data_IF_947980395865
#
_entry.id   IF_947980395865
#
_cell.length_a   1.000
_cell.length_b   1.000
_cell.length_c   1.000
_cell.angle_alpha   90.00
_cell.angle_beta   90.00
_cell.angle_gamma   90.00
#
_symmetry.space_group_name_H-M   'P 1'
#
loop_
_entity.id
_entity.type
_entity.pdbx_description
1 polymer ?
#
# COMPACT_ATOMS: atom_id res chain seq x y z
N UNK A 1 -19.11 4.16 46.75
CA UNK A 1 -17.99 3.40 45.75
C UNK A 1 -19.00 3.08 44.13
N UNK A 2 -19.39 3.75 43.55
CA UNK A 2 -20.22 3.48 42.24
C UNK A 2 -19.03 1.96 41.36
N UNK A 3 -19.64 0.76 41.68
CA UNK A 3 -19.46 -0.59 40.56
C UNK A 3 -19.33 0.14 38.72
N UNK A 4 -18.28 0.06 38.76
CA UNK A 4 -17.90 0.40 37.34
C UNK A 4 -17.70 -0.75 36.56
N UNK A 5 -19.27 -0.74 36.02
CA UNK A 5 -19.53 -2.27 35.01
C UNK A 5 -18.89 -2.53 34.01
N UNK A 6 -18.44 -3.72 34.67
CA UNK A 6 -17.57 -4.40 33.08
C UNK A 6 -17.66 -3.64 31.70
N UNK A 7 -16.91 -2.62 31.45
CA UNK A 7 -16.71 -1.75 29.52
C UNK A 7 -16.23 -2.48 29.02
N UNK A 8 -16.00 -3.83 29.07
CA UNK A 8 -15.46 -4.64 28.44
C UNK A 8 -16.52 -5.05 26.72
N UNK A 9 -17.91 -5.35 27.67
CA UNK A 9 -18.74 -6.12 26.27
C UNK A 9 -19.09 -4.87 25.16
N UNK A 10 -18.95 -3.39 25.91
CA UNK A 10 -19.33 -2.32 25.16
C UNK A 10 -18.09 -1.74 24.32
N UNK A 11 -17.13 -2.03 24.86
CA UNK A 11 -15.38 -1.64 24.06
C UNK A 11 -15.53 -2.66 22.97
N UNK A 12 -15.46 -3.58 23.28
CA UNK A 12 -15.42 -4.70 21.99
C UNK A 12 -16.68 -4.56 21.22
N UNK A 13 -17.96 -4.35 21.17
CA UNK A 13 -19.02 -4.03 20.60
C UNK A 13 -18.76 -2.94 19.66
N UNK A 14 -18.30 -1.52 20.09
CA UNK A 14 -17.50 -0.75 19.36
C UNK A 14 -17.29 -0.48 18.66
N UNK A 15 -16.00 -1.34 18.78
CA UNK A 15 -14.81 -1.93 18.01
C UNK A 15 -14.83 -2.92 16.79
N UNK A 16 -16.19 -3.53 17.12
CA UNK A 16 -16.60 -3.96 15.86
C UNK A 16 -17.32 -3.21 15.31
N UNK A 17 -17.91 -2.35 15.08
CA UNK A 17 -19.04 -1.28 14.89
C UNK A 17 -17.77 -0.61 13.94
N UNK A 18 -17.12 0.25 14.82
CA UNK A 18 -16.26 0.76 14.05
C UNK A 18 -14.77 0.00 13.13
N UNK A 19 -14.96 -1.34 13.04
CA UNK A 19 -14.20 -2.27 12.00
C UNK A 19 -12.59 -1.92 12.30
N UNK A 20 -12.20 -2.44 14.23
CA UNK A 20 -11.04 -2.28 14.29
C UNK A 20 -10.56 -3.37 14.93
N UNK A 21 -10.32 -5.14 13.76
CA UNK A 21 -10.12 -6.17 14.68
C UNK A 21 -8.76 -6.29 15.02
N UNK A 22 -7.67 -5.20 14.79
CA UNK A 22 -6.57 -5.59 15.24
C UNK A 22 -6.40 -4.86 16.61
N UNK A 23 -7.34 -3.81 16.85
CA UNK A 23 -6.94 -3.54 18.26
C UNK A 23 -7.87 -4.29 18.82
N UNK A 24 -9.03 -4.61 18.26
CA UNK A 24 -9.32 -5.76 19.70
C UNK A 24 -9.10 -7.05 19.67
N UNK A 25 -7.93 -7.55 18.93
CA UNK A 25 -6.99 -8.51 19.02
C UNK A 25 -5.73 -8.02 20.44
N UNK A 26 -5.26 -7.47 20.08
CA UNK A 26 -4.01 -6.78 20.76
C UNK A 26 -4.29 -5.78 22.15
N UNK A 27 -5.41 -5.42 22.35
CA UNK A 27 -5.55 -4.53 23.16
C UNK A 27 -5.38 -4.64 24.71
N UNK A 28 -6.01 -5.92 25.00
CA UNK A 28 -5.76 -6.39 26.36
C UNK A 28 -3.85 -6.39 26.74
N UNK A 29 -3.27 -7.40 26.01
CA UNK A 29 -2.15 -7.14 26.04
C UNK A 29 -1.23 -6.29 25.89
N UNK A 30 -1.63 -4.97 25.08
CA UNK A 30 -0.62 -3.61 25.35
C UNK A 30 -0.97 -2.95 26.13
N UNK A 31 -2.28 -2.96 27.15
CA UNK A 31 -2.74 -2.92 28.46
C UNK A 31 -1.80 -3.23 29.38
N UNK A 32 -1.83 -4.58 29.18
CA UNK A 32 -1.10 -5.35 30.55
C UNK A 32 0.46 -4.45 30.39
N UNK A 33 1.14 -4.67 29.34
CA UNK A 33 2.44 -3.74 28.85
C UNK A 33 2.69 -2.29 29.70
N UNK A 34 1.61 -1.59 28.84
CA UNK A 34 1.54 -0.27 29.47
C UNK A 34 1.47 -0.34 30.52
N UNK A 35 1.09 -1.14 31.83
CA UNK A 35 0.95 -1.26 33.17
C UNK A 35 2.77 -1.58 33.58
N UNK A 36 2.69 -2.15 32.96
CA UNK A 36 4.39 -2.64 33.20
C UNK A 36 5.83 -1.82 33.07
N UNK A 37 5.43 -1.06 31.71
CA UNK A 37 5.97 -0.35 31.48
C UNK A 37 6.15 1.37 31.74
N UNK A 38 5.29 1.95 32.58
CA UNK A 38 4.51 2.91 33.14
C UNK A 38 4.39 3.80 31.95
N UNK A 39 3.44 3.54 30.93
CA UNK A 39 3.78 4.55 29.43
C UNK A 39 2.32 5.12 30.01
N UNK A 40 2.47 6.05 29.24
CA UNK A 40 1.35 7.22 29.20
C UNK A 40 -0.07 6.52 28.81
N UNK A 41 -1.18 6.87 28.90
CA UNK A 41 -2.09 6.45 28.15
C UNK A 41 -2.10 7.18 26.76
N UNK A 42 -1.73 8.06 26.31
CA UNK A 42 -1.82 8.67 24.82
C UNK A 42 -0.53 7.48 24.39
N UNK A 43 0.46 7.33 24.58
CA UNK A 43 1.45 6.24 24.27
C UNK A 43 0.90 4.88 24.23
N UNK A 44 -0.62 4.57 25.23
CA UNK A 44 -0.56 3.16 24.77
C UNK A 44 -1.91 3.25 23.80
N UNK A 45 -2.74 4.38 23.87
CA UNK A 45 -3.49 4.38 22.46
C UNK A 45 -2.98 5.01 20.93
N UNK A 46 -1.72 5.61 20.93
CA UNK A 46 -0.99 5.66 19.67
C UNK A 46 -0.11 4.25 19.67
N UNK A 47 0.43 3.43 20.21
CA UNK A 47 0.84 2.36 20.27
C UNK A 47 -0.55 1.37 19.61
N UNK A 48 -1.70 1.15 20.17
CA UNK A 48 -3.15 0.20 19.23
C UNK A 48 -3.45 0.59 18.31
N UNK A 49 -3.37 2.22 17.88
CA UNK A 49 -4.00 2.79 17.02
C UNK A 49 -2.96 2.56 15.51
N UNK A 50 -1.68 2.77 15.96
CA UNK A 50 -0.73 2.15 15.24
C UNK A 50 -0.59 0.88 14.38
N UNK A 51 -0.58 -0.36 15.77
CA UNK A 51 -1.03 -1.93 14.68
C UNK A 51 -1.69 -1.74 13.66
N UNK A 52 -3.24 -1.03 14.18
CA UNK A 52 -4.50 -1.48 13.13
C UNK A 52 -3.90 -0.54 11.56
N UNK A 53 -3.21 0.45 11.83
CA UNK A 53 -2.98 1.05 10.74
C UNK A 53 -1.74 0.41 10.27
N UNK A 54 -0.71 0.08 10.47
CA UNK A 54 0.03 -1.18 9.87
C UNK A 54 -0.40 -2.17 9.52
N UNK A 55 -1.21 -2.93 9.72
CA UNK A 55 -2.28 -4.09 9.37
C UNK A 55 -3.35 -3.78 8.42
N UNK A 56 -3.88 -2.37 8.39
CA UNK A 56 -4.90 -2.17 7.39
C UNK A 56 -3.73 -1.80 5.97
N UNK A 57 -2.57 -1.07 6.07
CA UNK A 57 -1.90 -0.87 5.25
C UNK A 57 -1.10 -2.21 4.35
N UNK A 58 -0.61 -3.19 5.49
CA UNK A 58 -0.48 -4.55 4.59
C UNK A 58 -1.30 -5.39 3.83
N UNK A 59 -2.76 -4.87 4.56
CA UNK A 59 -3.76 -5.89 4.21
C UNK A 59 -4.15 -4.86 2.67
N UNK A 60 -4.31 -3.78 2.43
CA UNK A 60 -4.17 -3.13 1.15
C UNK A 60 -3.06 -3.19 0.59
N UNK A 61 -1.72 -2.82 0.61
CA UNK A 61 -1.32 -2.98 -0.36
C UNK A 61 -0.57 -5.37 -0.85
N UNK A 62 -1.56 -5.96 -0.30
CA UNK A 62 -1.11 -7.48 -0.51
C UNK A 62 -2.35 -7.52 -1.47
N UNK A 63 -3.40 -6.61 -1.16
CA UNK A 63 -4.52 -6.88 -2.14
C UNK A 63 -4.23 -5.80 -3.48
N UNK A 64 -3.65 -4.62 -3.64
CA UNK A 64 -3.35 -3.95 -4.33
C UNK A 64 -2.32 -5.07 -5.69
N UNK A 65 -0.99 -6.16 -5.24
CA UNK A 65 -0.34 -6.74 -5.43
C UNK A 65 -1.30 -7.50 -6.00
N UNK A 66 -2.30 -8.50 -5.51
CA UNK A 66 -2.75 -9.69 -6.03
C UNK A 66 -3.85 -8.46 -7.09
N UNK A 67 -4.30 -7.41 -6.73
CA UNK A 67 -5.38 -7.18 -8.23
C UNK A 67 -4.96 -6.68 -9.20
N UNK A 68 -3.49 -6.60 -9.07
CA UNK A 68 -2.11 -5.80 -10.33
C UNK A 68 -1.67 -6.64 -11.19
N UNK A 69 -1.67 -8.49 -11.04
CA UNK A 69 -1.77 -9.60 -12.07
C UNK A 69 -0.06 -9.44 -12.46
N UNK A 70 0.81 -9.03 -11.79
CA UNK A 70 1.86 -8.72 -11.67
C UNK A 70 2.96 -10.21 -11.05
N UNK A 71 3.71 -10.84 -12.40
CA UNK A 71 4.44 -11.89 -11.19
C UNK A 71 5.31 -12.03 -10.14
N UNK A 72 4.86 -12.14 -9.16
CA UNK A 72 4.97 -12.00 -7.69
C UNK A 72 6.59 -12.30 -7.34
N UNK A 73 6.73 -13.32 -7.95
CA UNK A 73 8.18 -14.04 -7.61
C UNK A 73 9.49 -13.28 -8.16
N UNK A 74 8.97 -12.31 -9.39
CA UNK A 74 10.53 -11.27 -9.51
C UNK A 74 10.11 -10.05 -8.95
N UNK A 75 10.28 -10.32 -7.51
CA UNK A 75 10.76 -9.00 -6.50
C UNK A 75 11.99 -8.38 -6.61
N UNK A 76 11.99 -7.44 -5.76
CA UNK A 76 13.45 -6.91 -6.02
C UNK A 76 14.48 -7.87 -5.16
N UNK A 77 13.73 -8.14 -4.37
CA UNK A 77 14.83 -9.34 -3.53
C UNK A 77 15.54 -10.00 -4.01
N UNK A 78 14.71 -10.78 -5.60
CA UNK A 78 15.53 -11.83 -6.08
C UNK A 78 16.09 -10.96 -7.50
N UNK A 79 15.67 -10.13 -7.44
CA UNK A 79 16.65 -9.19 -8.52
C UNK A 79 17.98 -8.69 -8.74
N UNK A 80 18.88 -9.54 -9.55
CA UNK A 80 20.29 -9.44 -9.55
C UNK A 80 20.56 -8.01 -10.14
N UNK A 81 20.59 -6.96 -9.32
CA UNK A 81 21.29 -5.60 -9.18
C UNK A 81 22.40 -5.27 -10.25
N UNK A 82 23.36 -6.38 -10.30
CA UNK A 82 25.22 -6.64 -10.51
C UNK A 82 24.61 -6.77 -11.90
N UNK A 83 23.38 -7.59 -12.28
CA UNK A 83 23.88 -7.48 -14.10
C UNK A 83 23.33 -6.22 -14.69
N UNK A 84 23.21 -5.79 -13.95
CA UNK A 84 22.26 -4.17 -14.47
C UNK A 84 23.17 -3.47 -15.18
N UNK A 85 23.12 -2.63 -15.82
CA UNK A 85 24.69 -1.35 -16.25
C UNK A 85 24.26 -0.02 -14.98
N UNK A 86 25.41 0.28 -14.91
CA UNK A 86 25.43 0.95 -13.98
C UNK A 86 24.01 2.56 -13.97
N UNK A 87 24.40 2.36 -15.34
CA UNK A 87 23.34 3.81 -15.89
C UNK A 87 21.57 3.10 -15.55
N UNK A 88 21.74 1.96 -16.03
CA UNK A 88 20.08 1.20 -15.49
C UNK A 88 19.43 1.19 -14.23
N UNK A 89 20.92 0.65 -12.96
CA UNK A 89 20.37 1.18 -11.79
C UNK A 89 20.50 2.06 -11.34
N UNK A 90 21.21 3.35 -11.99
CA UNK A 90 20.78 4.59 -11.01
C UNK A 90 19.58 5.10 -11.59
N UNK A 91 19.09 4.66 -13.05
CA UNK A 91 17.21 5.02 -13.16
C UNK A 91 16.76 4.46 -12.60
N UNK A 92 16.64 3.14 -12.48
CA UNK A 92 15.76 1.89 -11.45
C UNK A 92 15.39 3.10 -10.08
N UNK A 93 16.53 3.52 -9.41
CA UNK A 93 16.76 4.47 -8.22
C UNK A 93 15.75 5.68 -8.56
N UNK A 94 15.94 6.19 -9.31
CA UNK A 94 15.27 7.68 -9.16
C UNK A 94 13.88 7.08 -10.07
N UNK A 95 13.38 6.29 -10.70
CA UNK A 95 12.04 5.74 -10.69
C UNK A 95 11.49 5.50 -9.53
N UNK A 96 12.05 4.38 -8.71
CA UNK A 96 11.55 4.23 -7.30
C UNK A 96 10.94 5.53 -6.32
N UNK A 97 11.31 6.64 -6.70
CA UNK A 97 10.60 7.76 -5.74
C UNK A 97 9.22 7.94 -6.77
N UNK A 98 8.92 7.38 -7.70
CA UNK A 98 7.74 6.98 -8.33
C UNK A 98 7.19 9.39 -8.61
N UNK A 99 8.03 9.87 -8.45
CA UNK A 99 8.17 11.31 -8.86
C UNK A 99 7.62 11.55 -10.53
N UNK A 100 7.73 10.36 -11.25
CA UNK A 100 6.98 10.36 -12.73
C UNK A 100 5.69 10.30 -13.15
N UNK A 101 5.06 9.30 -11.85
CA UNK A 101 3.63 9.11 -11.87
C UNK A 101 2.62 10.28 -12.08
N UNK A 102 3.46 11.51 -11.19
CA UNK A 102 3.07 12.32 -10.75
C UNK A 102 2.99 13.69 -11.64
N UNK A 103 4.19 13.35 -12.84
CA UNK A 103 4.16 14.04 -13.86
C UNK A 103 3.80 13.39 -15.17
N UNK A 104 2.89 12.37 -15.18
CA UNK A 104 2.51 11.79 -15.64
C UNK A 104 3.19 11.37 -16.81
N UNK A 105 4.75 10.81 -16.95
CA UNK A 105 5.62 10.32 -17.78
C UNK A 105 5.27 8.63 -17.91
N UNK A 106 5.97 8.72 -19.29
CA UNK A 106 5.64 7.42 -19.79
C UNK A 106 7.55 6.54 -19.66
N UNK A 107 7.64 5.49 -19.05
CA UNK A 107 8.71 4.64 -18.81
C UNK A 107 8.72 3.44 -19.86
N UNK A 108 9.62 3.84 -20.76
CA UNK A 108 10.05 2.98 -21.98
C UNK A 108 11.30 2.10 -21.87
N UNK A 109 11.40 0.58 -21.44
CA UNK A 109 12.43 -0.10 -21.41
C UNK A 109 12.50 -0.73 -23.23
N UNK A 110 14.13 -0.27 -23.69
CA UNK A 110 14.38 -0.95 -24.55
C UNK A 110 15.80 -2.01 -24.17
N UNK A 111 15.97 -2.77 -24.99
CA UNK A 111 17.01 -4.16 -24.99
C UNK A 111 16.83 -5.53 -25.81
N UNK A 112 17.66 -6.29 -25.84
CA UNK A 112 18.01 -7.52 -26.62
C UNK A 112 16.62 -8.14 -25.78
N UNK A 113 15.99 -9.30 -26.68
CA UNK A 113 15.56 -10.72 -26.34
C UNK A 113 16.20 -10.86 -24.81
N UNK A 114 15.64 -11.49 -23.74
CA UNK A 114 16.33 -12.06 -22.11
C UNK A 114 17.05 -11.16 -21.81
N UNK A 115 17.15 -9.71 -21.85
CA UNK A 115 17.76 -8.86 -20.85
C UNK A 115 17.14 -8.26 -20.04
N UNK A 116 16.16 -8.64 -19.46
CA UNK A 116 15.30 -9.04 -18.36
C UNK A 116 14.82 -7.20 -18.33
N UNK A 117 14.25 -6.78 -19.83
CA UNK A 117 13.65 -5.77 -19.67
C UNK A 117 12.02 -6.33 -18.54
N UNK A 118 11.49 -7.22 -18.74
CA UNK A 118 10.26 -7.32 -18.38
C UNK A 118 10.23 -7.56 -16.78
N UNK A 119 11.63 -8.13 -16.08
CA UNK A 119 11.63 -8.19 -14.66
C UNK A 119 12.11 -6.96 -14.08
N UNK A 120 12.77 -6.01 -14.59
CA UNK A 120 12.82 -4.89 -14.29
C UNK A 120 11.62 -3.94 -14.37
N UNK A 121 10.55 -3.84 -15.16
CA UNK A 121 9.22 -3.47 -15.19
C UNK A 121 8.73 -3.49 -13.79
N UNK A 122 8.29 -5.23 -14.04
CA UNK A 122 7.74 -5.32 -12.69
C UNK A 122 8.24 -5.46 -11.01
N UNK A 123 9.55 -5.42 -11.19
CA UNK A 123 10.10 -5.14 -9.74
C UNK A 123 10.10 -3.19 -9.75
N UNK A 124 10.05 -2.73 -10.55
CA UNK A 124 9.65 -1.38 -10.22
C UNK A 124 8.54 -0.61 -10.05
N UNK A 125 7.17 -1.75 -10.88
CA UNK A 125 5.92 -1.94 -10.63
C UNK A 125 5.43 -2.17 -9.10
N UNK A 126 6.22 -3.23 -8.64
CA UNK A 126 5.69 -4.22 -7.19
C UNK A 126 6.51 -3.29 -6.26
N UNK A 127 7.51 -2.78 -6.08
CA UNK A 127 8.11 -1.13 -5.03
C UNK A 127 7.03 -0.34 -5.33
N UNK A 128 6.49 -0.01 -6.52
CA UNK A 128 5.75 1.21 -6.59
C UNK A 128 4.17 1.32 -5.48
N UNK A 129 3.66 0.00 -6.33
CA UNK A 129 2.83 -0.74 -5.21
C UNK A 129 2.67 -0.76 -3.39
N UNK A 130 3.96 -0.90 -3.73
CA UNK A 130 4.23 -1.66 -1.97
C UNK A 130 4.92 -0.05 -1.57
N UNK A 131 5.47 1.05 -1.95
CA UNK A 131 5.73 1.98 -1.18
C UNK A 131 4.80 3.17 -2.05
N UNK A 132 4.06 3.35 -2.23
CA UNK A 132 3.10 4.49 -2.86
C UNK A 132 1.62 3.97 -3.28
N UNK A 133 1.38 2.80 -2.81
CA UNK A 133 0.22 2.47 -2.85
C UNK A 133 -0.77 2.01 -4.22
N UNK A 134 -0.40 2.75 -5.08
CA UNK A 134 -0.38 2.66 -6.47
C UNK A 134 -1.00 1.76 -6.56
N UNK A 135 -2.39 1.65 -7.55
CA UNK A 135 -2.93 0.56 -8.20
C UNK A 135 -2.34 0.40 -9.55
N UNK A 136 -1.99 -0.71 -9.79
CA UNK A 136 -1.05 -0.63 -11.10
C UNK A 136 -2.26 -1.91 -11.63
N UNK A 137 -1.81 -2.44 -13.18
CA UNK A 137 -2.16 -3.00 -13.84
C UNK A 137 -1.05 -3.85 -15.11
N UNK A 138 -0.64 -5.15 -14.92
CA UNK A 138 0.17 -5.75 -16.01
C UNK A 138 -0.67 -6.59 -16.92
N UNK A 139 -0.39 -6.01 -18.01
CA UNK A 139 -1.31 -6.88 -19.36
C UNK A 139 -0.48 -7.14 -20.39
N UNK A 140 -0.48 -7.61 -21.09
CA UNK A 140 0.40 -7.66 -22.58
C UNK A 140 -0.81 -6.94 -23.92
N UNK A 141 0.22 -6.25 -24.28
CA UNK A 141 -0.01 -5.22 -25.18
C UNK A 141 -1.20 -5.87 -26.45
N UNK A 142 -1.00 -7.26 -26.72
CA UNK A 142 -2.25 -7.91 -27.21
C UNK A 142 -3.40 -7.72 -26.81
N UNK A 143 -3.39 -8.09 -25.47
CA UNK A 143 -4.77 -8.65 -25.37
C UNK A 143 -5.17 -6.95 -24.25
N UNK A 144 -4.31 -5.89 -24.72
CA UNK A 144 -5.05 -4.78 -24.16
C UNK A 144 -5.61 -3.69 -25.43
N UNK A 145 -5.49 -4.20 -26.69
CA UNK A 145 -6.25 -4.28 -27.91
C UNK A 145 -7.24 -5.22 -28.15
N UNK A 146 -7.56 -5.84 -27.72
CA UNK A 146 -9.22 -6.61 -27.37
C UNK A 146 -9.91 -6.20 -26.69
N UNK A 147 -9.50 -5.60 -25.56
CA UNK A 147 -10.29 -5.09 -24.34
C UNK A 147 -11.04 -3.88 -25.37
N UNK A 148 -12.55 -4.03 -25.23
CA UNK A 148 -13.45 -2.87 -26.09
C UNK A 148 -12.95 -1.59 -24.99
N UNK A 149 -13.70 -0.51 -25.89
CA UNK A 149 -12.84 0.74 -25.44
C UNK A 149 -13.71 1.26 -24.25
N UNK A 150 -14.52 0.86 -23.54
CA UNK A 150 -15.63 1.02 -22.46
C UNK A 150 -14.99 0.50 -21.52
N UNK A 151 -13.42 -0.86 -21.08
CA UNK A 151 -13.02 -0.58 -19.97
C UNK A 151 -11.82 0.35 -20.27
N UNK A 152 -11.34 0.86 -20.78
CA UNK A 152 -10.11 1.76 -20.69
C UNK A 152 -10.51 3.17 -20.52
N UNK A 153 -11.74 3.22 -19.81
CA UNK A 153 -11.82 4.89 -18.89
C UNK A 153 -11.49 4.32 -17.52
N UNK A 154 -10.32 4.72 -17.05
CA UNK A 154 -10.28 4.70 -15.94
C UNK A 154 -10.97 5.53 -14.88
N UNK A 155 -11.28 5.35 -13.63
CA UNK A 155 -12.31 6.01 -13.00
C UNK A 155 -12.09 7.66 -13.31
N UNK A 156 -12.95 8.29 -13.52
CA UNK A 156 -13.20 9.37 -13.49
C UNK A 156 -13.04 10.50 -12.18
N UNK A 157 -11.36 10.93 -12.10
CA UNK A 157 -11.57 11.79 -11.12
C UNK A 157 -12.27 12.97 -11.12
N UNK A 158 -13.04 12.80 -9.90
CA UNK A 158 -14.30 13.65 -9.29
C UNK A 158 -13.45 15.26 -9.04
N UNK A 159 -14.08 15.84 -9.64
CA UNK A 159 -13.24 17.73 -9.62
C UNK A 159 -13.99 17.62 -7.47
N UNK A 160 -12.76 17.23 -6.92
CA UNK A 160 -12.72 18.19 -5.58
C UNK A 160 -13.75 19.15 -5.58
N UNK A 161 -14.55 18.96 -4.84
CA UNK A 161 -15.56 20.10 -4.30
C UNK A 161 -15.15 21.40 -3.27
N UNK A 162 -14.64 22.53 -4.46
CA UNK A 162 -14.31 23.65 -3.66
C UNK A 162 -15.63 24.13 -3.28
N UNK A 163 -16.27 23.78 -2.15
CA UNK A 163 -17.14 25.28 -1.25
C UNK A 163 -16.34 25.58 -0.40
N UNK A 164 -15.59 26.82 -0.99
CA UNK A 164 -15.22 28.34 -0.26
C UNK A 164 -16.78 28.76 0.43
N UNK A 165 -16.73 28.46 1.87
CA UNK A 165 -18.00 29.31 2.38
C UNK A 165 -17.42 30.57 2.84
N UNK A 166 -18.08 31.48 2.66
CA UNK A 166 -17.36 32.90 3.21
C UNK A 166 -18.14 33.73 4.71
N UNK A 167 -16.87 34.30 5.01
CA UNK A 167 -16.92 34.95 6.65
C UNK A 167 -16.49 34.42 7.48
#
# INVERSE_FOLDING_TARGET
>A
MSAVGDVRPALIEHLKDLHLPTVRECYEDTARRAERETLSYEQYLLEVITRECEQRRKTRVQRLLKDSELPLEKSLQNFDLKRLPAKATRQLRTLLDGSFLERKENVLVFGNPGSGKSHFLTVLAQELVVVRERKMHFTKCALLMQEPASCQAGPAVEPGDQTAGPL
#
